data_IF_097338463199
#
_entry.id   IF_097338463199
#
_cell.length_a   1.000
_cell.length_b   1.000
_cell.length_c   1.000
_cell.angle_alpha   90.00
_cell.angle_beta   90.00
_cell.angle_gamma   90.00
#
_symmetry.space_group_name_H-M   'P 1'
#
loop_
_entity.id
_entity.type
_entity.pdbx_description
1 polymer ?
#
# COMPACT_ATOMS: atom_id res chain seq x y z
N UNK A 1 17.85 -20.17 17.65
CA UNK A 1 17.47 -20.52 16.57
C UNK A 1 16.94 -21.97 17.20
N UNK A 2 15.68 -21.89 17.33
CA UNK A 2 14.91 -23.53 17.57
C UNK A 2 14.77 -24.45 16.65
N UNK A 3 16.08 -24.53 15.73
CA UNK A 3 16.08 -25.66 14.54
C UNK A 3 14.88 -26.12 13.75
N UNK A 4 14.01 -25.29 13.63
CA UNK A 4 12.84 -25.16 12.79
C UNK A 4 13.27 -24.39 11.06
N UNK A 5 12.74 -24.65 10.46
CA UNK A 5 13.17 -24.02 8.93
C UNK A 5 12.18 -22.99 8.95
N UNK A 6 12.41 -21.58 8.68
CA UNK A 6 11.58 -20.60 8.35
C UNK A 6 10.34 -20.41 7.86
N UNK A 7 9.20 -20.13 8.60
CA UNK A 7 7.95 -20.39 7.57
C UNK A 7 8.11 -19.55 6.56
N UNK A 8 7.12 -20.15 5.29
CA UNK A 8 6.83 -18.98 4.17
C UNK A 8 6.59 -17.95 4.61
N UNK A 9 6.61 -16.56 3.87
CA UNK A 9 6.40 -15.39 3.98
C UNK A 9 5.01 -15.41 3.92
N UNK A 10 3.90 -14.93 4.61
CA UNK A 10 2.52 -14.96 4.66
C UNK A 10 2.07 -13.87 3.55
N UNK A 11 1.20 -14.65 2.39
CA UNK A 11 1.08 -13.67 1.56
C UNK A 11 -0.34 -12.48 1.67
N UNK A 12 -1.13 -13.08 2.79
CA UNK A 12 -1.79 -11.89 2.89
C UNK A 12 -1.14 -10.92 4.04
N UNK A 13 -0.63 -10.52 4.01
CA UNK A 13 0.11 -8.79 4.32
C UNK A 13 0.19 -7.44 4.44
N UNK A 14 -0.10 -6.76 5.56
CA UNK A 14 -0.07 -5.65 5.55
C UNK A 14 1.31 -4.58 5.87
N UNK A 15 1.82 -3.51 5.06
CA UNK A 15 2.55 -2.86 5.69
C UNK A 15 2.74 -1.77 5.39
N UNK A 16 2.20 -1.46 6.80
CA UNK A 16 1.58 0.13 6.87
C UNK A 16 2.31 1.27 7.79
N UNK A 17 2.79 2.45 7.24
CA UNK A 17 3.25 3.94 7.96
C UNK A 17 4.21 4.51 7.16
N UNK A 18 5.18 5.22 7.44
CA UNK A 18 5.88 6.44 7.00
C UNK A 18 6.88 5.51 6.68
N UNK A 19 7.61 5.57 5.69
CA UNK A 19 8.40 4.85 4.37
C UNK A 19 9.50 5.76 4.05
N UNK A 20 9.25 6.88 4.63
CA UNK A 20 10.34 8.23 4.29
C UNK A 20 10.75 8.12 2.75
N UNK A 21 9.67 7.96 1.97
CA UNK A 21 10.61 7.70 0.95
C UNK A 21 9.00 8.60 -0.06
N UNK A 22 9.36 8.77 -1.79
CA UNK A 22 7.67 9.02 -2.11
C UNK A 22 7.29 8.23 -3.70
N UNK A 23 6.57 8.30 -4.15
CA UNK A 23 6.39 6.94 -4.98
C UNK A 23 6.84 6.90 -6.11
N UNK A 24 7.53 6.02 -6.32
CA UNK A 24 8.67 6.01 -7.91
C UNK A 24 10.29 5.63 -7.36
N UNK A 25 10.28 6.47 -5.67
CA UNK A 25 11.72 6.41 -5.28
C UNK A 25 12.78 5.06 -5.98
N UNK A 26 13.33 4.91 -5.63
CA UNK A 26 14.57 3.55 -6.06
C UNK A 26 14.24 2.67 -4.81
N UNK A 27 14.02 2.98 -3.62
CA UNK A 27 13.53 2.70 -2.67
C UNK A 27 11.97 1.47 -2.31
N UNK A 28 11.08 2.98 -3.20
CA UNK A 28 9.57 2.75 -3.38
C UNK A 28 9.93 1.13 -4.61
N UNK A 29 10.65 1.21 -5.74
CA UNK A 29 10.62 0.09 -6.54
C UNK A 29 11.14 -0.81 -6.17
N UNK A 30 12.12 -1.18 -4.85
CA UNK A 30 12.54 -2.28 -4.43
C UNK A 30 11.42 -2.83 -3.98
N UNK A 31 10.42 -2.26 -3.13
CA UNK A 31 9.05 -2.76 -1.95
C UNK A 31 8.25 -3.20 -3.48
N UNK A 32 7.75 -2.51 -4.13
CA UNK A 32 6.84 -2.87 -5.39
C UNK A 32 7.41 -3.88 -6.56
N UNK A 33 8.43 -3.80 -7.15
CA UNK A 33 9.01 -4.04 -7.83
C UNK A 33 9.08 -3.06 -9.39
N UNK A 34 9.79 -3.75 -10.50
CA UNK A 34 9.67 -2.53 -11.51
C UNK A 34 8.65 -2.90 -12.68
N UNK A 35 7.64 -1.77 -12.86
CA UNK A 35 6.55 -1.76 -13.98
C UNK A 35 6.14 -3.39 -14.14
N UNK A 36 4.83 -3.78 -14.25
CA UNK A 36 4.18 -4.93 -14.17
C UNK A 36 4.04 -4.97 -15.54
N UNK A 37 4.23 -6.37 -16.13
CA UNK A 37 3.70 -6.95 -17.78
C UNK A 37 2.93 -5.90 -18.68
N UNK A 38 2.09 -5.72 -17.74
CA UNK A 38 1.13 -4.73 -18.29
C UNK A 38 0.26 -3.70 -17.20
N UNK A 39 -0.52 -2.76 -17.32
CA UNK A 39 -0.88 -2.08 -16.62
C UNK A 39 -1.38 -2.68 -15.60
N UNK A 40 -1.41 -2.51 -14.18
CA UNK A 40 -2.42 -3.15 -13.06
C UNK A 40 -1.88 -5.05 -13.11
N UNK A 41 -0.92 -5.21 -13.28
CA UNK A 41 -0.42 -6.50 -12.52
C UNK A 41 -0.07 -6.33 -11.20
N UNK A 42 -0.57 -7.28 -10.00
CA UNK A 42 -0.09 -7.39 -9.27
C UNK A 42 0.04 -9.31 -9.02
N UNK A 43 1.76 -9.42 -8.84
CA UNK A 43 2.73 -10.31 -8.78
C UNK A 43 1.92 -10.90 -7.39
N UNK A 44 1.50 -12.29 -7.06
CA UNK A 44 0.95 -12.50 -5.88
C UNK A 44 2.15 -12.56 -4.61
N UNK A 45 3.32 -13.06 -5.04
CA UNK A 45 3.97 -12.91 -3.85
C UNK A 45 5.26 -11.41 -3.85
N UNK A 46 4.39 -10.53 -4.72
CA UNK A 46 4.98 -9.12 -4.29
C UNK A 46 4.28 -8.21 -3.67
N UNK A 47 5.00 -7.00 -3.32
CA UNK A 47 3.54 -5.81 -2.47
C UNK A 47 3.46 -5.42 -3.57
N UNK A 48 2.05 -4.52 -3.61
CA UNK A 48 1.87 -3.42 -4.09
C UNK A 48 1.82 -2.59 -2.93
N UNK A 49 1.85 -1.00 -3.60
CA UNK A 49 1.08 0.02 -3.04
C UNK A 49 -0.32 0.27 -3.26
N UNK A 50 -0.91 0.45 -1.99
CA UNK A 50 -2.48 0.26 -2.03
C UNK A 50 -3.50 1.17 -3.10
N UNK A 51 -2.13 2.62 -2.91
CA UNK A 51 -2.85 3.89 -3.84
C UNK A 51 -2.91 3.55 -5.30
N UNK A 52 -2.18 2.72 -5.36
CA UNK A 52 -1.30 2.44 -6.83
C UNK A 52 -2.58 1.41 -7.07
N UNK A 53 -3.41 0.56 -6.88
CA UNK A 53 -4.74 -0.17 -6.69
C UNK A 53 -5.81 0.18 -6.42
N UNK A 54 -6.33 0.94 -5.88
CA UNK A 54 -7.52 1.64 -5.58
C UNK A 54 -8.39 2.29 -6.33
N UNK A 55 -9.48 1.73 -6.36
CA UNK A 55 -9.78 2.16 -7.03
C UNK A 55 -10.73 3.98 -7.30
N UNK A 56 -10.68 4.33 -6.26
CA UNK A 56 -11.07 5.78 -6.20
C UNK A 56 -9.89 6.23 -5.26
N UNK A 57 -8.76 6.94 -6.00
CA UNK A 57 -7.63 7.70 -5.10
C UNK A 57 -8.88 9.19 -4.68
N UNK A 58 -8.17 9.73 -3.51
CA UNK A 58 -8.88 10.80 -3.16
C UNK A 58 -8.18 12.10 -4.25
N UNK A 59 -9.11 13.08 -3.89
CA UNK A 59 -8.43 14.17 -4.87
C UNK A 59 -7.05 14.63 -3.61
N UNK A 60 -6.26 15.47 -4.25
CA UNK A 60 -4.70 16.49 -3.56
C UNK A 60 -4.42 15.37 -2.47
N UNK A 61 -4.03 13.77 -2.73
CA UNK A 61 -3.50 12.78 -1.73
C UNK A 61 -1.84 12.77 -1.39
N UNK A 62 -1.76 13.66 -0.29
CA UNK A 62 -0.43 13.56 0.49
C UNK A 62 -0.90 13.46 1.84
N UNK A 63 0.38 12.68 2.56
CA UNK A 63 0.38 12.52 3.91
C UNK A 63 1.03 13.09 4.52
N UNK A 64 2.50 13.84 4.25
CA UNK A 64 2.86 15.02 4.90
C UNK A 64 2.82 16.27 4.29
N UNK A 65 2.78 17.51 4.81
CA UNK A 65 3.62 18.84 4.90
C UNK A 65 4.31 19.22 5.73
N UNK A 66 5.29 19.97 4.96
CA UNK A 66 6.18 20.47 5.68
C UNK A 66 6.81 22.02 4.50
N UNK A 67 7.04 23.02 5.62
CA UNK A 67 7.92 23.94 4.96
C UNK A 67 9.13 24.04 4.43
N UNK A 68 9.68 24.20 3.13
CA UNK A 68 10.98 23.94 2.77
C UNK A 68 11.67 25.03 1.99
N UNK A 69 12.61 25.49 2.45
CA UNK A 69 12.91 26.81 1.72
C UNK A 69 12.14 27.90 1.32
N UNK A 70 11.27 27.70 2.11
CA UNK A 70 10.15 29.06 2.20
C UNK A 70 8.63 28.27 1.44
N UNK A 71 8.57 26.93 0.70
CA UNK A 71 7.96 26.61 0.42
C UNK A 71 7.24 25.49 1.16
N UNK A 72 6.01 25.47 0.66
CA UNK A 72 4.66 24.27 1.06
C UNK A 72 5.17 23.30 0.64
N UNK A 73 5.77 22.10 0.98
CA UNK A 73 6.34 20.83 0.28
C UNK A 73 5.07 19.94 0.33
N UNK A 74 4.33 19.16 -0.08
CA UNK A 74 3.26 18.35 -0.28
C UNK A 74 3.79 16.77 -0.67
N UNK A 75 3.94 16.19 0.06
CA UNK A 75 4.46 14.82 0.27
C UNK A 75 3.89 13.34 0.40
N UNK A 76 3.89 12.49 -0.37
CA UNK A 76 3.33 10.94 0.06
C UNK A 76 4.27 10.32 0.65
N UNK A 77 4.39 10.06 1.77
CA UNK A 77 5.81 9.39 2.71
C UNK A 77 5.05 8.26 3.70
N UNK A 78 3.77 8.13 4.05
CA UNK A 78 3.21 6.92 4.45
C UNK A 78 2.52 6.30 3.44
N UNK A 79 3.17 4.76 3.31
CA UNK A 79 2.48 3.74 2.63
C UNK A 79 1.91 2.76 3.19
N UNK A 80 0.73 2.28 2.02
CA UNK A 80 0.43 0.89 2.70
C UNK A 80 0.61 0.08 1.97
N UNK A 81 1.56 -0.83 1.68
CA UNK A 81 1.94 -1.99 0.85
C UNK A 81 0.87 -2.90 0.97
N UNK A 82 0.35 -3.96 -0.08
CA UNK A 82 -0.50 -5.16 0.34
C UNK A 82 0.15 -6.14 -0.31
N UNK A 83 0.22 -7.15 0.04
CA UNK A 83 0.35 -8.54 -0.41
C UNK A 83 -0.37 -8.58 -1.65
N UNK A 84 0.09 -9.34 -2.68
CA UNK A 84 -0.60 -9.40 -4.27
C UNK A 84 -2.15 -9.77 -4.54
N UNK A 85 -1.94 -10.92 -3.52
CA UNK A 85 -3.32 -11.74 -3.20
C UNK A 85 -4.67 -10.49 -2.18
N UNK A 86 -4.08 -9.73 -1.67
CA UNK A 86 -5.21 -8.19 -1.19
C UNK A 86 -5.51 -7.14 -2.35
N UNK A 87 -4.28 -7.26 -2.94
CA UNK A 87 -4.37 -6.06 -4.02
C UNK A 87 -5.95 -5.64 -4.59
N UNK A 88 -6.35 -6.42 -5.30
CA UNK A 88 -7.76 -6.65 -5.45
C UNK A 88 -9.11 -6.08 -4.50
N UNK A 89 -8.86 -6.45 -3.04
CA UNK A 89 -9.18 -6.00 -2.06
C UNK A 89 -9.19 -4.53 -1.27
N UNK A 90 -8.32 -3.99 -2.25
CA UNK A 90 -8.25 -2.49 -1.60
C UNK A 90 -9.19 -1.95 -2.44
N UNK A 91 -10.12 -0.99 -1.74
CA UNK A 91 -11.22 -0.28 -2.27
C UNK A 91 -11.13 1.34 -2.47
N UNK A 92 -10.62 1.59 -1.36
CA UNK A 92 -10.58 3.32 -1.21
C UNK A 92 -9.30 3.53 -0.36
N UNK A 93 -8.18 4.77 -0.90
CA UNK A 93 -7.42 5.27 -0.24
C UNK A 93 -7.47 6.60 0.40
N UNK A 94 -7.09 7.42 1.21
CA UNK A 94 -7.35 8.60 1.48
C UNK A 94 -6.46 9.14 2.94
N UNK A 95 -6.27 10.26 2.55
CA UNK A 95 -5.34 11.10 3.76
C UNK A 95 -6.62 11.99 4.32
N UNK A 96 -5.99 11.88 5.59
CA UNK A 96 -7.09 12.93 6.30
C UNK A 96 -6.32 14.06 6.52
N UNK A 97 -6.22 15.39 5.42
CA UNK A 97 -5.59 16.36 5.67
C UNK A 97 -6.42 17.83 6.63
N UNK A 98 -7.25 16.69 7.01
CA UNK A 98 -7.82 18.23 8.12
C UNK A 98 -7.33 17.75 9.50
N UNK A 99 -6.91 16.51 9.74
CA UNK A 99 -6.24 16.42 11.22
C UNK A 99 -4.88 17.25 11.52
N UNK A 100 -4.83 18.29 12.30
CA UNK A 100 -3.84 19.02 12.67
C UNK A 100 -2.84 18.97 13.56
N UNK A 101 -3.10 17.27 13.81
CA UNK A 101 -1.97 16.83 15.35
C UNK A 101 -0.84 16.70 14.74
N UNK A 102 -0.39 16.91 13.25
CA UNK A 102 1.31 15.70 12.88
C UNK A 102 1.25 17.08 12.02
N UNK A 103 2.72 16.84 11.18
CA UNK A 103 2.81 17.84 9.98
C UNK A 103 2.63 15.92 9.20
N UNK A 104 2.49 15.11 9.64
CA UNK A 104 1.85 13.61 8.94
C UNK A 104 0.48 13.43 8.64
N UNK A 105 -0.51 13.20 8.12
CA UNK A 105 -1.68 13.48 7.94
C UNK A 105 -2.10 11.91 8.02
N UNK A 106 -3.46 11.29 8.86
CA UNK A 106 -3.15 9.24 8.83
C UNK A 106 -3.84 9.11 7.53
N UNK A 107 -3.00 8.09 6.98
CA UNK A 107 -3.61 7.61 6.46
C UNK A 107 -4.39 6.65 6.41
N UNK A 108 -5.80 5.89 5.61
CA UNK A 108 -6.64 5.43 5.69
C UNK A 108 -6.71 4.66 4.39
N UNK A 109 -6.95 3.63 4.50
CA UNK A 109 -6.81 2.23 3.38
C UNK A 109 -8.35 1.13 3.47
N UNK A 110 -9.17 1.13 3.00
CA UNK A 110 -10.35 0.33 3.31
C UNK A 110 -9.85 -0.79 2.05
N UNK A 111 -9.84 -1.62 3.04
CA UNK A 111 -9.65 -3.25 2.38
C UNK A 111 -10.95 -4.36 2.43
N UNK A 112 -11.24 -4.98 1.56
CA UNK A 112 -12.57 -6.42 2.00
C UNK A 112 -11.46 -7.11 1.77
N UNK A 113 -12.19 -7.05 3.74
CA UNK A 113 -11.81 -8.63 4.01
C UNK A 113 -12.59 -9.95 4.04
N UNK A 114 -14.10 -9.80 3.63
CA UNK A 114 -15.25 -10.56 4.29
C UNK A 114 -15.69 -11.26 3.30
N UNK A 115 -15.57 -10.39 1.54
CA UNK A 115 -15.85 -11.14 0.28
C UNK A 115 -15.41 -12.52 0.06
N UNK A 116 -15.40 -13.78 0.09
CA UNK A 116 -15.11 -14.70 -0.83
C UNK A 116 -14.50 -14.51 -1.84
N UNK A 117 -12.97 -14.60 -1.94
CA UNK A 117 -12.22 -14.64 -3.21
C UNK A 117 -12.99 -15.93 -4.27
N UNK A 118 -13.32 -15.31 -5.38
CA UNK A 118 -13.84 -16.10 -6.67
C UNK A 118 -13.24 -17.73 -6.44
N UNK A 119 -12.06 -18.02 -6.17
CA UNK A 119 -11.09 -18.82 -5.90
C UNK A 119 -11.55 -19.69 -4.56
N UNK A 120 -11.96 -19.57 -4.06
CA UNK A 120 -12.34 -20.38 -2.71
C UNK A 120 -13.40 -21.45 -2.83
N UNK A 121 -14.33 -21.37 -3.99
CA UNK A 121 -14.85 -22.33 -4.49
C UNK A 121 -14.62 -23.52 -4.95
N UNK A 122 -13.21 -23.51 -5.54
CA UNK A 122 -12.74 -24.70 -6.28
C UNK A 122 -11.89 -25.90 -5.07
N UNK A 123 -11.54 -25.63 -4.46
CA UNK A 123 -11.00 -26.17 -3.19
C UNK A 123 -11.64 -27.00 -2.50
N UNK A 124 -13.19 -27.52 -2.87
CA UNK A 124 -14.71 -28.54 -2.34
C UNK A 124 -15.03 -29.30 -3.16
N UNK A 125 -13.41 -29.97 -4.24
CA UNK A 125 -14.27 -30.83 -5.27
C UNK A 125 -13.02 -31.67 -5.06
#
# INVERSE_FOLDING_TARGET
>A
SNGQAEPANPQAAIWLGDFNMEPGSAEYRRITGSMPYHPGAAYIDGFVDAAAVASEPGPDFHTHEKIIDGRLAKRRLDHCFVGGMLARRVRSVTADIGAVASDHFPLRVEIDLETPGIGSSLAGR
#
